data_IF_336656012854
#
_entry.id   IF_336656012854
#
_cell.length_a   1.000
_cell.length_b   1.000
_cell.length_c   1.000
_cell.angle_alpha   90.00
_cell.angle_beta   90.00
_cell.angle_gamma   90.00
#
_symmetry.space_group_name_H-M   'P 1'
#
loop_
_entity.id
_entity.type
_entity.pdbx_description
1 polymer ?
#
# COMPACT_ATOMS: atom_id res chain seq x y z
N UNK A 1 -17.66 -14.83 32.68
CA UNK A 1 -15.73 -13.96 32.65
C UNK A 1 -15.31 -14.56 31.22
N UNK A 2 -15.59 -13.45 30.70
CA UNK A 2 -14.77 -13.01 29.21
C UNK A 2 -13.50 -13.32 29.02
N UNK A 3 -12.68 -14.12 28.60
CA UNK A 3 -10.96 -14.17 28.91
C UNK A 3 -10.84 -13.38 27.64
N UNK A 4 -10.53 -12.29 28.00
CA UNK A 4 -9.86 -11.41 26.64
C UNK A 4 -8.42 -11.79 26.42
N UNK A 5 -7.69 -12.29 25.67
CA UNK A 5 -6.12 -12.46 25.63
C UNK A 5 -5.55 -11.20 25.41
N UNK A 6 -4.83 -10.76 26.50
CA UNK A 6 -3.69 -9.36 26.38
C UNK A 6 -2.82 -10.10 25.12
N UNK A 7 -2.49 -9.44 24.10
CA UNK A 7 -1.54 -9.34 23.47
C UNK A 7 -0.23 -8.71 23.86
N UNK A 8 0.51 -9.11 24.84
CA UNK A 8 1.95 -9.10 24.80
C UNK A 8 2.37 -9.91 23.73
N UNK A 9 2.53 -9.05 22.81
CA UNK A 9 3.47 -9.64 21.55
C UNK A 9 4.80 -8.88 21.56
N UNK A 10 5.76 -9.59 22.20
CA UNK A 10 7.14 -9.89 22.34
C UNK A 10 7.50 -9.17 20.70
N UNK A 11 8.55 -8.28 21.09
CA UNK A 11 9.29 -7.60 19.47
C UNK A 11 9.49 -8.21 18.46
N UNK A 12 9.30 -9.46 17.88
CA UNK A 12 9.97 -10.53 17.38
C UNK A 12 8.38 -11.55 16.68
N UNK A 13 7.44 -11.20 15.90
CA UNK A 13 7.03 -11.89 14.97
C UNK A 13 6.82 -10.97 14.08
N UNK A 14 7.54 -11.05 12.80
CA UNK A 14 7.92 -11.08 11.98
C UNK A 14 6.53 -11.78 11.24
N UNK A 15 5.01 -11.34 11.18
CA UNK A 15 3.99 -11.68 10.24
C UNK A 15 4.61 -12.07 9.27
N UNK A 16 4.77 -12.70 8.33
CA UNK A 16 4.89 -12.72 7.20
C UNK A 16 4.38 -12.06 5.55
N UNK A 17 4.94 -11.02 5.46
CA UNK A 17 3.87 -9.97 4.65
C UNK A 17 3.86 -10.51 3.74
N UNK A 18 2.71 -11.00 3.13
CA UNK A 18 2.34 -12.41 1.89
C UNK A 18 2.31 -10.73 0.64
N UNK A 19 2.57 -11.64 -0.51
CA UNK A 19 2.76 -10.37 -2.04
C UNK A 19 0.87 -10.43 -2.16
N UNK A 20 0.08 -11.57 -1.76
CA UNK A 20 -1.58 -11.12 -1.54
C UNK A 20 -2.35 -9.90 -0.86
N UNK A 21 -1.45 -9.43 0.52
CA UNK A 21 -1.91 -8.40 1.02
C UNK A 21 -1.72 -7.27 0.57
N UNK A 22 -1.01 -6.57 -0.54
CA UNK A 22 -1.05 -5.90 -1.25
C UNK A 22 -1.52 -5.50 -2.32
N UNK A 23 -2.28 -6.37 -2.98
CA UNK A 23 -2.89 -6.70 -4.27
C UNK A 23 -3.88 -5.93 -3.98
N UNK A 24 -4.36 -4.79 -4.80
CA UNK A 24 -5.20 -4.16 -4.47
C UNK A 24 -5.04 -2.46 -4.92
N UNK A 25 -6.02 -1.55 -4.89
CA UNK A 25 -6.01 -0.16 -5.07
C UNK A 25 -6.07 0.32 -3.90
N UNK A 26 -4.46 1.53 -3.50
CA UNK A 26 -4.43 1.96 -2.12
C UNK A 26 -3.93 3.49 -2.33
N UNK A 27 -4.87 4.11 -1.76
CA UNK A 27 -4.89 5.71 -1.62
C UNK A 27 -4.45 6.06 -0.50
N UNK A 28 -3.67 7.36 -0.70
CA UNK A 28 -3.08 7.77 0.77
C UNK A 28 -3.99 8.86 1.59
N UNK A 29 -4.13 7.92 2.99
CA UNK A 29 -4.51 8.53 3.98
C UNK A 29 -3.97 10.14 4.58
N UNK A 30 -3.96 10.64 4.00
CA UNK A 30 -2.83 11.58 4.57
C UNK A 30 -3.64 12.01 5.88
N UNK A 31 -4.49 12.09 6.19
CA UNK A 31 -4.97 12.10 7.89
C UNK A 31 -4.48 10.97 9.19
N UNK A 32 -3.64 9.99 8.31
CA UNK A 32 -3.31 9.35 9.16
C UNK A 32 -1.38 8.90 8.95
N UNK A 33 -0.81 9.49 7.61
CA UNK A 33 0.77 9.83 7.66
C UNK A 33 1.19 10.39 9.30
N UNK A 34 1.98 10.23 9.33
CA UNK A 34 2.26 10.52 10.40
C UNK A 34 4.46 10.18 10.13
N UNK A 35 5.23 11.25 11.31
CA UNK A 35 6.62 11.30 11.29
C UNK A 35 7.64 10.68 9.88
N UNK A 36 7.01 10.73 9.06
CA UNK A 36 7.52 10.02 7.61
C UNK A 36 7.08 8.62 7.24
N UNK A 37 6.09 8.47 7.80
CA UNK A 37 5.18 7.22 7.60
C UNK A 37 4.09 7.64 6.73
N UNK A 38 3.79 6.71 5.25
CA UNK A 38 2.63 7.39 4.75
C UNK A 38 1.84 6.07 4.85
N UNK A 39 0.19 6.08 5.23
CA UNK A 39 -0.59 5.40 5.61
C UNK A 39 -1.60 5.59 4.16
N UNK A 40 -1.29 4.27 3.39
CA UNK A 40 -2.03 3.89 2.52
C UNK A 40 -3.84 2.86 2.85
N UNK A 41 -4.70 3.33 2.30
CA UNK A 41 -5.89 2.48 3.09
C UNK A 41 -6.75 2.40 1.60
N UNK A 42 -7.06 1.09 1.71
CA UNK A 42 -7.25 0.07 0.15
C UNK A 42 -9.19 1.10 0.16
N UNK A 43 -9.53 1.23 -1.60
CA UNK A 43 -10.64 1.89 -1.93
C UNK A 43 -11.48 1.88 -1.12
N UNK A 44 -11.80 0.86 -0.54
CA UNK A 44 -13.11 0.66 0.58
C UNK A 44 -13.56 1.66 1.48
N UNK A 45 -12.09 1.89 2.00
CA UNK A 45 -12.05 3.24 3.09
C UNK A 45 -13.10 4.63 2.77
N UNK A 46 -13.85 5.04 3.51
CA UNK A 46 -14.19 6.46 3.32
C UNK A 46 -13.24 7.54 3.85
N UNK A 47 -12.59 7.95 2.50
CA UNK A 47 -11.82 8.92 2.99
C UNK A 47 -12.65 10.25 2.91
N UNK A 48 -12.42 11.24 3.90
CA UNK A 48 -12.28 12.96 4.18
C UNK A 48 -12.32 13.71 2.90
N UNK A 49 -13.03 14.33 2.77
CA UNK A 49 -12.82 15.23 0.88
C UNK A 49 -10.99 15.75 1.36
N UNK A 50 -10.29 15.31 0.35
CA UNK A 50 -9.26 15.64 0.02
C UNK A 50 -8.89 16.08 -1.43
N UNK A 51 -7.83 16.90 -1.87
CA UNK A 51 -7.18 16.67 -3.27
C UNK A 51 -5.98 16.28 -3.84
N UNK A 52 -5.96 15.66 -4.21
CA UNK A 52 -4.53 15.46 -4.90
C UNK A 52 -3.95 13.78 -4.16
N UNK A 53 -5.04 13.28 -3.69
CA UNK A 53 -4.41 12.02 -2.66
C UNK A 53 -3.40 11.69 -3.97
N UNK A 54 -2.24 10.67 -3.82
CA UNK A 54 -1.54 10.01 -4.49
C UNK A 54 -2.59 8.56 -3.77
N UNK A 55 -2.66 7.70 -5.68
CA UNK A 55 -2.99 6.64 -5.45
C UNK A 55 -1.89 5.56 -6.34
N UNK A 56 -1.92 3.85 -6.38
CA UNK A 56 -1.62 3.19 -6.94
C UNK A 56 -2.17 1.72 -6.82
N UNK A 57 -2.35 1.19 -7.80
CA UNK A 57 -2.95 0.01 -7.53
C UNK A 57 -2.12 -1.46 -8.48
N UNK A 58 -2.20 -2.22 -7.15
CA UNK A 58 -1.19 -3.76 -7.74
C UNK A 58 -1.85 -4.51 -7.83
N UNK A 59 -1.58 -5.50 -8.75
CA UNK A 59 -1.93 -6.37 -9.43
C UNK A 59 -1.28 -7.80 -8.60
N UNK A 60 -2.30 -8.94 -8.96
CA UNK A 60 -1.72 -10.18 -8.43
C UNK A 60 -0.56 -10.67 -9.25
N UNK A 61 -0.32 -10.28 -10.89
CA UNK A 61 0.90 -10.56 -11.33
C UNK A 61 1.53 -9.77 -11.39
N UNK A 62 1.73 -9.02 -10.69
CA UNK A 62 3.11 -7.97 -10.79
C UNK A 62 2.85 -6.70 -11.22
N UNK A 63 1.83 -6.55 -12.34
CA UNK A 63 1.74 -5.06 -12.56
C UNK A 63 0.85 -4.21 -11.97
N UNK A 64 1.98 -2.90 -11.99
CA UNK A 64 0.79 -1.83 -11.17
C UNK A 64 0.58 -0.59 -12.25
N UNK A 65 -0.44 0.02 -11.50
CA UNK A 65 -0.76 1.47 -12.24
C UNK A 65 -0.66 2.45 -11.31
N UNK A 66 0.14 3.30 -11.62
CA UNK A 66 0.22 4.87 -10.73
C UNK A 66 -0.35 5.89 -11.09
N UNK A 67 -0.92 6.46 -10.82
CA UNK A 67 -1.38 8.18 -10.74
C UNK A 67 -3.19 7.74 -10.83
N UNK A 68 -3.62 8.83 -11.75
CA UNK A 68 -5.27 8.46 -11.30
C UNK A 68 -5.64 8.16 -13.14
N UNK A 69 -6.72 6.85 -13.00
CA UNK A 69 -7.31 6.68 -14.17
C UNK A 69 -8.03 7.59 -15.08
N UNK A 70 -7.11 8.16 -16.11
CA UNK A 70 -7.97 8.70 -17.06
C UNK A 70 -8.90 7.80 -17.85
N UNK A 71 -10.16 9.04 -18.60
CA UNK A 71 -11.59 8.23 -19.12
C UNK A 71 -10.50 7.74 -20.30
N UNK A 72 -9.78 7.78 -20.90
CA UNK A 72 -8.70 7.12 -22.00
C UNK A 72 -8.13 6.24 -21.77
N UNK A 73 -8.21 5.50 -20.46
CA UNK A 73 -7.00 4.28 -20.07
C UNK A 73 -7.78 3.09 -20.15
N UNK A 74 -8.52 2.92 -21.87
CA UNK A 74 -8.55 1.62 -22.72
C UNK A 74 -7.25 1.42 -22.97
N UNK A 75 -6.73 0.38 -22.22
CA UNK A 75 -5.92 -0.45 -22.76
C UNK A 75 -4.59 -0.72 -22.20
N UNK A 76 -4.42 0.32 -21.11
CA UNK A 76 -2.86 0.15 -20.09
C UNK A 76 -2.75 -1.14 -19.42
N UNK A 77 -2.56 -2.32 -19.60
CA UNK A 77 -1.94 -2.84 -18.94
C UNK A 77 -1.00 -2.75 -17.86
N UNK A 78 -1.33 -1.85 -16.54
CA UNK A 78 0.15 -1.77 -15.85
C UNK A 78 1.04 -0.53 -16.58
N UNK A 79 0.94 0.56 -16.70
CA UNK A 79 1.97 1.37 -16.31
C UNK A 79 2.99 1.39 -15.48
N UNK A 80 3.24 0.42 -14.76
CA UNK A 80 4.54 -0.14 -14.21
C UNK A 80 4.43 -1.81 -13.84
N UNK A 81 5.46 -1.75 -12.63
CA UNK A 81 5.61 -3.16 -12.13
C UNK A 81 5.64 -3.09 -10.74
N UNK A 82 5.60 -3.84 -10.08
CA UNK A 82 6.01 -3.97 -8.44
C UNK A 82 6.48 -4.93 -8.17
N UNK A 83 6.98 -5.17 -6.65
CA UNK A 83 7.81 -6.46 -6.13
C UNK A 83 7.56 -5.94 -4.62
N UNK A 84 7.76 -7.15 -3.70
CA UNK A 84 7.93 -7.08 -2.30
C UNK A 84 9.42 -8.09 -2.14
N UNK A 85 10.08 -7.73 -1.50
CA UNK A 85 11.16 -8.30 -1.20
C UNK A 85 10.93 -8.63 0.07
N UNK A 86 10.97 -9.22 1.28
CA UNK A 86 11.14 -8.97 2.65
C UNK A 86 10.07 -8.06 3.10
N UNK A 87 10.42 -6.74 3.55
CA UNK A 87 9.70 -5.86 4.27
C UNK A 87 10.02 -4.49 3.01
N UNK A 88 10.74 -5.08 1.93
CA UNK A 88 11.25 -3.82 0.96
C UNK A 88 9.69 -3.95 -0.44
N UNK A 89 8.91 -2.84 -0.17
CA UNK A 89 8.05 -2.07 -1.47
C UNK A 89 8.71 -1.60 -2.57
N UNK A 90 8.85 -1.81 -3.80
CA UNK A 90 9.25 -1.40 -4.48
C UNK A 90 8.15 -1.47 -5.83
N UNK A 91 7.71 0.04 -6.22
CA UNK A 91 6.76 0.08 -7.59
C UNK A 91 7.54 1.08 -8.38
N UNK A 92 7.54 0.82 -9.89
CA UNK A 92 8.47 1.38 -11.04
C UNK A 92 6.80 1.57 -11.82
N UNK A 93 7.36 2.90 -12.17
CA UNK A 93 6.21 3.55 -13.30
C UNK A 93 6.94 3.78 -14.91
N UNK A 94 6.90 4.54 -15.68
CA UNK A 94 7.35 4.76 -16.88
C UNK A 94 8.45 6.16 -16.49
N UNK A 95 7.76 6.47 -15.22
CA UNK A 95 7.74 7.97 -14.76
C UNK A 95 9.26 8.08 -14.06
N UNK A 96 9.44 6.81 -13.43
CA UNK A 96 10.41 6.64 -12.08
C UNK A 96 10.19 5.47 -11.72
N UNK A 97 10.62 5.34 -10.09
CA UNK A 97 10.03 3.97 -8.99
C UNK A 97 10.59 4.64 -7.98
N UNK A 98 9.82 4.55 -6.89
CA UNK A 98 9.55 4.59 -5.48
C UNK A 98 9.74 3.15 -4.81
N UNK A 99 10.39 3.24 -3.64
CA UNK A 99 10.99 2.45 -2.78
C UNK A 99 10.31 2.68 -1.87
N UNK A 100 10.01 1.81 -0.82
CA UNK A 100 9.37 2.08 0.15
C UNK A 100 9.43 0.89 1.67
N UNK A 101 10.37 1.13 2.70
CA UNK A 101 9.64 0.13 3.55
C UNK A 101 8.60 -0.08 4.37
N UNK A 102 8.26 -1.56 4.57
CA UNK A 102 6.74 -1.74 5.12
C UNK A 102 7.37 -1.56 6.16
N UNK A 103 6.16 -1.14 6.78
CA UNK A 103 5.76 -0.74 8.60
C UNK A 103 4.87 -2.21 9.29
N UNK A 104 3.82 -1.79 8.25
CA UNK A 104 2.68 -2.77 8.44
C UNK A 104 1.97 -2.90 7.21
N UNK A 105 1.73 -4.19 7.05
CA UNK A 105 0.77 -4.22 5.92
C UNK A 105 -0.47 -5.42 5.80
N UNK A 106 -1.87 -5.06 5.89
CA UNK A 106 -3.04 -5.74 5.80
C UNK A 106 -3.52 -5.69 4.91
N UNK A 107 -4.97 -6.05 4.15
CA UNK A 107 -5.55 -6.33 3.26
C UNK A 107 -6.22 -5.15 3.29
N UNK A 108 -5.98 -4.24 3.82
CA UNK A 108 -7.41 -2.57 3.98
C UNK A 108 -6.41 -1.41 4.45
N UNK A 109 -4.90 -2.08 5.08
CA UNK A 109 -3.58 -0.68 5.39
C UNK A 109 -2.19 -1.42 5.01
N UNK A 110 -1.89 -0.49 5.08
CA UNK A 110 -0.25 -0.23 4.30
C UNK A 110 0.33 0.72 5.16
N UNK A 111 1.19 1.15 6.05
CA UNK A 111 2.30 2.15 7.02
C UNK A 111 3.38 1.65 5.89
N UNK A 112 3.74 2.55 5.40
CA UNK A 112 5.01 3.23 4.04
C UNK A 112 5.77 3.89 4.65
N UNK A 113 7.07 3.49 4.45
CA UNK A 113 8.25 4.39 4.85
C UNK A 113 9.27 4.80 3.40
N UNK A 114 9.24 5.89 2.78
CA UNK A 114 9.92 6.17 1.42
C UNK A 114 11.38 6.23 1.40
N UNK A 115 12.22 5.67 0.98
CA UNK A 115 13.76 5.61 0.91
C UNK A 115 14.38 6.92 0.40
#
# INVERSE_FOLDING_TARGET
MRINPTRLAGRDEEVPVTKDEFVGTWINSHEEDRDGVQVFRSEEYEFPPSRGRMSFTLRADGSAITGQPGPDDRGVTGDGSWRIDGTVLTIRSPGGSATYGVLAADSSHLELRPH
#
